data_IF_228201051484
#
_entry.id   IF_228201051484
#
_cell.length_a   1.000
_cell.length_b   1.000
_cell.length_c   1.000
_cell.angle_alpha   90.00
_cell.angle_beta   90.00
_cell.angle_gamma   90.00
#
_symmetry.space_group_name_H-M   'P 1'
#
loop_
_entity.id
_entity.type
_entity.pdbx_description
1 polymer ?
#
# COMPACT_ATOMS: atom_id res chain seq x y z
N UNK A 1 -23.16 20.10 -0.44
CA UNK A 1 -21.82 21.02 -0.54
C UNK A 1 -21.51 21.87 0.10
N UNK A 2 -22.48 22.79 0.03
CA UNK A 2 -21.62 24.37 0.66
C UNK A 2 -21.46 24.40 2.07
N UNK A 3 -22.70 23.39 3.34
CA UNK A 3 -21.91 23.50 4.58
C UNK A 3 -21.34 22.35 5.17
N UNK A 4 -21.06 21.51 4.15
CA UNK A 4 -19.58 20.47 4.80
C UNK A 4 -18.72 21.08 4.46
N UNK A 5 -18.16 21.94 3.25
CA UNK A 5 -17.11 22.30 2.93
C UNK A 5 -16.87 23.85 4.46
N UNK A 6 -17.66 24.50 4.62
CA UNK A 6 -17.42 25.99 5.77
C UNK A 6 -17.26 24.94 7.12
N UNK A 7 -17.10 23.72 7.39
CA UNK A 7 -16.95 22.74 8.57
C UNK A 7 -15.77 22.58 8.65
N UNK A 8 -15.16 21.97 7.51
CA UNK A 8 -13.88 22.10 6.80
C UNK A 8 -13.07 23.41 7.22
N UNK A 9 -13.30 24.35 6.52
CA UNK A 9 -12.56 25.64 7.03
C UNK A 9 -12.68 26.27 8.34
N UNK A 10 -13.47 25.80 9.16
CA UNK A 10 -13.91 25.99 10.20
C UNK A 10 -12.56 25.18 11.26
N UNK A 11 -12.30 24.12 10.73
CA UNK A 11 -11.46 23.54 11.36
C UNK A 11 -10.33 23.78 10.96
N UNK A 12 -10.08 23.84 9.60
CA UNK A 12 -8.40 24.26 9.38
C UNK A 12 -7.65 25.87 10.08
N UNK A 13 -8.90 26.59 10.57
CA UNK A 13 -8.27 27.40 11.00
C UNK A 13 -8.00 27.26 12.55
N UNK A 14 -8.41 26.08 13.23
CA UNK A 14 -8.20 25.98 14.61
C UNK A 14 -7.11 25.00 14.68
N UNK A 15 -6.36 24.59 13.76
CA UNK A 15 -5.04 24.24 14.09
C UNK A 15 -3.43 24.48 13.60
N UNK A 16 -3.41 26.01 13.82
CA UNK A 16 -2.79 26.59 13.53
C UNK A 16 -1.86 27.19 14.53
N UNK A 17 -2.40 26.89 15.75
CA UNK A 17 -1.88 27.12 17.17
C UNK A 17 -1.39 25.57 18.12
N UNK A 18 -0.34 25.04 17.43
CA UNK A 18 0.22 24.19 18.26
C UNK A 18 1.59 24.16 17.98
N UNK A 19 2.32 24.74 19.44
CA UNK A 19 4.10 24.77 19.44
C UNK A 19 4.33 23.71 20.07
N UNK A 20 3.96 22.52 20.01
CA UNK A 20 4.90 21.20 20.46
C UNK A 20 4.87 20.61 19.11
N UNK A 21 6.39 20.27 19.10
CA UNK A 21 6.61 19.03 18.19
C UNK A 21 5.83 17.46 18.55
N UNK A 22 4.66 17.60 17.81
CA UNK A 22 3.83 16.32 17.71
C UNK A 22 4.62 15.39 16.63
N UNK A 23 4.82 14.10 17.08
CA UNK A 23 5.29 12.80 16.08
C UNK A 23 4.22 13.18 14.89
N UNK A 24 5.21 12.54 14.04
CA UNK A 24 4.56 12.37 12.76
C UNK A 24 3.69 11.24 12.85
N UNK A 25 2.17 11.45 12.11
CA UNK A 25 1.64 9.91 12.66
C UNK A 25 1.62 8.59 11.40
N UNK A 26 2.17 7.34 11.86
CA UNK A 26 2.68 6.21 11.31
C UNK A 26 0.94 6.15 10.23
N UNK A 27 1.63 5.37 9.55
CA UNK A 27 0.78 4.46 8.11
C UNK A 27 0.29 3.48 8.93
N UNK A 28 0.88 2.53 9.64
CA UNK A 28 0.02 1.79 10.75
C UNK A 28 -0.27 2.26 12.22
N UNK A 29 -1.41 2.93 12.64
CA UNK A 29 -1.81 3.38 13.65
C UNK A 29 -1.36 2.60 14.93
N UNK A 30 -1.70 1.25 14.59
CA UNK A 30 -1.08 0.51 15.73
C UNK A 30 0.13 0.61 15.93
N UNK A 31 0.87 1.02 15.43
CA UNK A 31 2.48 1.00 15.81
C UNK A 31 3.10 2.17 16.14
N UNK A 32 2.03 3.32 16.65
CA UNK A 32 2.12 4.38 16.72
C UNK A 32 2.28 4.33 18.59
N UNK A 33 3.06 5.40 19.48
CA UNK A 33 3.13 4.72 21.06
C UNK A 33 3.40 6.01 21.76
N UNK A 34 2.40 6.39 22.90
CA UNK A 34 1.68 7.69 23.18
C UNK A 34 2.24 7.34 24.79
N UNK A 35 3.15 6.31 25.52
CA UNK A 35 3.11 6.25 27.01
C UNK A 35 4.38 7.33 27.04
N UNK A 36 5.01 7.70 26.00
CA UNK A 36 5.83 9.50 26.79
C UNK A 36 4.49 10.54 27.10
N UNK A 37 3.51 10.35 27.14
CA UNK A 37 2.34 11.73 27.17
C UNK A 37 1.71 11.44 28.89
N UNK A 38 2.88 10.15 29.14
CA UNK A 38 2.26 10.13 30.97
C UNK A 38 3.04 11.04 31.82
N UNK A 39 4.12 11.50 31.40
CA UNK A 39 5.18 12.51 31.92
C UNK A 39 4.71 14.09 31.35
N UNK A 40 3.92 14.32 30.35
CA UNK A 40 3.59 15.22 29.77
C UNK A 40 2.84 16.14 30.88
N UNK A 41 3.07 16.98 31.95
CA UNK A 41 1.97 18.00 32.46
C UNK A 41 0.89 18.54 32.10
N UNK A 42 1.29 19.15 30.92
CA UNK A 42 0.27 20.05 29.80
C UNK A 42 -1.06 19.19 29.89
N UNK A 43 -2.15 19.96 29.67
CA UNK A 43 -3.15 19.69 29.54
C UNK A 43 -4.38 20.25 28.56
N UNK A 44 -3.84 20.08 27.14
CA UNK A 44 -3.91 20.15 25.90
C UNK A 44 -5.00 18.72 25.11
N UNK A 45 -5.73 19.08 24.36
CA UNK A 45 -6.51 17.94 23.43
C UNK A 45 -6.11 17.01 23.00
N UNK A 46 -5.07 16.92 22.46
CA UNK A 46 -4.19 16.03 22.10
C UNK A 46 -3.48 14.62 23.03
N UNK A 47 -3.13 15.42 24.62
CA UNK A 47 -2.59 14.43 25.26
C UNK A 47 -3.74 13.36 25.85
N UNK A 48 -5.36 14.29 25.80
CA UNK A 48 -6.54 14.04 25.85
C UNK A 48 -6.88 12.44 25.32
N UNK A 49 -6.63 12.84 24.05
CA UNK A 49 -7.14 12.21 22.90
C UNK A 49 -5.69 10.77 22.79
N UNK A 50 -4.62 10.92 22.68
CA UNK A 50 -3.89 10.14 22.76
C UNK A 50 -2.85 9.08 23.78
N UNK A 51 -3.64 9.71 24.92
CA UNK A 51 -3.37 9.37 26.05
C UNK A 51 -4.01 9.45 27.15
N UNK A 52 -5.50 8.63 27.72
CA UNK A 52 -6.01 8.82 28.49
C UNK A 52 -5.84 7.80 29.30
N UNK A 53 -5.27 8.39 30.65
CA UNK A 53 -4.89 7.12 31.69
C UNK A 53 -6.27 6.99 32.14
N UNK A 54 -6.50 5.59 32.69
CA UNK A 54 -7.34 5.31 33.26
C UNK A 54 -6.55 4.82 35.12
N UNK A 55 -5.72 5.00 35.08
CA UNK A 55 -5.03 4.10 36.94
C UNK A 55 -4.42 5.72 37.07
N UNK A 56 -4.14 5.36 38.23
CA UNK A 56 -3.54 6.27 39.08
C UNK A 56 -1.80 6.06 38.86
N UNK A 57 -0.99 5.26 38.59
CA UNK A 57 0.23 5.15 38.01
C UNK A 57 0.32 5.24 36.50
N UNK A 58 -0.58 5.73 35.75
CA UNK A 58 -0.60 5.30 34.16
C UNK A 58 -0.54 4.31 33.63
N UNK A 59 -0.09 2.79 34.14
CA UNK A 59 0.01 2.08 33.48
C UNK A 59 -0.90 1.45 32.41
N UNK A 60 -2.47 1.89 32.44
CA UNK A 60 -3.50 1.31 32.29
C UNK A 60 -4.21 2.54 31.14
N UNK A 61 -4.35 2.96 29.77
CA UNK A 61 -4.76 4.02 29.32
C UNK A 61 -5.47 3.85 27.78
N UNK A 62 -6.49 4.15 27.39
CA UNK A 62 -6.90 4.22 26.12
C UNK A 62 -5.87 5.69 25.32
N UNK A 63 -6.13 5.50 23.73
CA UNK A 63 -5.50 6.25 22.87
C UNK A 63 -6.52 6.46 21.57
N UNK A 64 -6.99 7.34 21.04
CA UNK A 64 -7.78 7.42 20.32
C UNK A 64 -7.39 8.23 19.44
N UNK A 65 -8.08 7.86 17.90
CA UNK A 65 -7.52 8.53 16.81
C UNK A 65 -8.05 8.45 15.54
N UNK A 66 -7.65 9.06 14.13
CA UNK A 66 -8.53 8.37 12.77
C UNK A 66 -7.79 8.91 11.58
N UNK A 67 -7.99 8.97 10.67
CA UNK A 67 -7.64 9.22 9.14
C UNK A 67 -8.56 9.26 8.58
N UNK A 68 -8.96 10.97 8.24
CA UNK A 68 -10.27 11.27 6.82
C UNK A 68 -9.18 11.49 5.53
N UNK A 69 -9.71 11.13 4.84
CA UNK A 69 -9.33 11.35 3.17
C UNK A 69 -10.28 11.46 2.27
N UNK A 70 -10.31 12.61 1.39
CA UNK A 70 -11.14 13.29 0.50
C UNK A 70 -10.55 12.37 -0.66
N UNK A 71 -10.74 12.11 -1.88
CA UNK A 71 -9.85 12.24 -3.03
C UNK A 71 -11.15 12.20 -4.39
N UNK A 72 -10.72 13.28 -4.87
CA UNK A 72 -11.53 13.51 -6.36
C UNK A 72 -10.59 13.36 -7.47
N UNK A 73 -11.38 12.12 -8.45
CA UNK A 73 -10.61 11.64 -9.44
C UNK A 73 -11.20 11.89 -10.63
N UNK A 74 -10.68 12.52 -11.86
CA UNK A 74 -10.89 12.75 -13.17
C UNK A 74 -10.29 11.52 -14.27
N UNK A 75 -11.51 10.65 -14.59
CA UNK A 75 -10.46 10.35 -16.21
C UNK A 75 -11.12 11.39 -17.20
N UNK A 76 -9.89 10.79 -18.25
CA UNK A 76 -10.18 10.87 -19.77
C UNK A 76 -9.64 9.55 -20.26
N UNK A 77 -11.00 9.15 -20.88
CA UNK A 77 -10.28 7.25 -21.20
C UNK A 77 -10.25 6.64 -20.43
N UNK A 78 -11.01 6.50 -19.20
CA UNK A 78 -10.26 5.34 -18.66
C UNK A 78 -10.54 3.79 -19.19
N UNK A 79 -9.79 3.05 -18.68
CA UNK A 79 -9.37 1.78 -19.17
C UNK A 79 -9.13 1.93 -20.87
N UNK A 80 -8.06 2.74 -21.39
CA UNK A 80 -7.79 3.02 -22.76
C UNK A 80 -9.08 3.31 -23.41
N UNK A 81 -10.29 3.52 -22.69
CA UNK A 81 -11.12 4.24 -23.81
C UNK A 81 -12.21 3.00 -23.81
N UNK A 82 -12.66 1.72 -22.81
CA UNK A 82 -13.54 1.25 -22.73
C UNK A 82 -14.59 1.21 -21.38
N UNK A 83 -14.10 2.11 -20.22
CA UNK A 83 -14.98 2.38 -19.39
C UNK A 83 -16.09 3.12 -19.75
N UNK A 84 -17.35 3.81 -19.64
CA UNK A 84 -18.04 4.48 -19.80
C UNK A 84 -18.03 6.38 -19.51
N UNK A 85 -17.92 6.98 -20.71
CA UNK A 85 -17.41 8.60 -20.29
C UNK A 85 -18.11 8.73 -19.04
N UNK A 86 -17.45 9.34 -18.04
CA UNK A 86 -17.05 10.03 -17.04
C UNK A 86 -17.11 11.51 -17.26
N UNK A 87 -18.15 12.96 -17.08
CA UNK A 87 -17.90 13.92 -17.57
C UNK A 87 -17.05 14.52 -16.11
N UNK A 88 -17.68 14.60 -15.26
CA UNK A 88 -17.64 15.19 -13.87
C UNK A 88 -16.20 14.53 -12.99
N UNK A 89 -16.01 13.34 -13.32
CA UNK A 89 -15.17 12.81 -12.41
C UNK A 89 -16.00 12.13 -10.64
N UNK A 90 -15.61 11.45 -9.95
CA UNK A 90 -16.11 10.88 -8.79
C UNK A 90 -15.11 10.90 -7.42
N UNK A 91 -15.87 10.84 -6.35
CA UNK A 91 -14.95 11.16 -5.60
C UNK A 91 -14.64 9.85 -4.50
N UNK A 92 -13.97 10.19 -4.04
CA UNK A 92 -13.82 8.59 -2.99
C UNK A 92 -13.20 9.46 -1.76
N UNK A 93 -14.27 8.83 -0.48
CA UNK A 93 -13.92 9.37 0.54
C UNK A 93 -13.53 7.86 1.81
N UNK A 94 -12.52 8.31 2.69
CA UNK A 94 -12.56 7.42 3.93
C UNK A 94 -12.39 7.72 4.66
N UNK A 95 -12.89 7.12 5.95
CA UNK A 95 -13.01 7.38 7.42
C UNK A 95 -12.52 6.41 8.23
N UNK A 96 -11.17 6.23 9.08
CA UNK A 96 -10.62 4.94 9.62
C UNK A 96 -11.07 5.87 11.20
N UNK A 97 -11.23 5.32 11.94
CA UNK A 97 -11.54 5.42 13.46
C UNK A 97 -10.99 4.46 14.55
N UNK A 98 -10.34 4.58 15.17
CA UNK A 98 -9.23 3.61 16.40
C UNK A 98 -10.16 3.87 17.63
N UNK A 99 -9.64 3.09 18.11
CA UNK A 99 -9.82 3.06 19.38
C UNK A 99 -8.13 1.56 19.93
N UNK A 100 -7.20 2.02 20.99
CA UNK A 100 -5.96 0.99 21.18
C UNK A 100 -5.99 1.38 23.39
N UNK A 101 -6.35 0.01 23.61
CA UNK A 101 -6.35 0.13 24.71
C UNK A 101 -4.94 -0.43 25.19
N UNK A 102 -4.66 -0.08 26.20
CA UNK A 102 -2.81 -0.44 26.34
C UNK A 102 -3.74 -1.16 28.42
N UNK A 103 -3.19 -2.16 28.48
CA UNK A 103 -3.11 -2.77 30.48
C UNK A 103 -1.67 -3.34 30.39
N UNK A 104 -0.81 -1.74 31.08
CA UNK A 104 0.79 -2.71 31.80
C UNK A 104 1.41 -2.42 30.32
N UNK A 105 2.48 -3.34 30.15
CA UNK A 105 3.73 -3.60 29.13
C UNK A 105 3.03 -5.02 28.36
N UNK A 106 2.17 -5.66 29.34
CA UNK A 106 1.92 -7.11 28.32
C UNK A 106 0.46 -7.01 27.68
N UNK A 107 -0.54 -6.41 28.21
CA UNK A 107 -1.52 -6.61 27.16
C UNK A 107 -2.55 -5.19 26.29
N UNK A 108 -2.49 -5.67 25.15
CA UNK A 108 -3.30 -4.44 24.47
C UNK A 108 -4.08 -4.72 23.58
N UNK A 109 -5.43 -4.28 23.62
CA UNK A 109 -6.69 -4.73 22.39
C UNK A 109 -6.39 -3.26 21.87
N UNK A 110 -7.15 -3.46 20.21
CA UNK A 110 -7.03 -2.43 19.30
C UNK A 110 -8.36 -2.56 18.05
N UNK A 111 -8.63 -1.65 17.88
CA UNK A 111 -10.17 -1.78 16.93
C UNK A 111 -10.23 -0.65 16.70
N UNK A 112 -10.41 -0.60 15.24
CA UNK A 112 -10.55 0.68 13.94
C UNK A 112 -11.60 0.17 12.84
N UNK A 113 -12.71 0.90 12.89
CA UNK A 113 -13.51 0.95 12.07
C UNK A 113 -13.06 1.71 10.59
N UNK A 114 -13.51 1.37 9.77
CA UNK A 114 -13.29 1.99 8.51
C UNK A 114 -14.78 2.12 7.28
N UNK A 115 -14.26 2.89 6.94
CA UNK A 115 -15.62 3.62 5.91
C UNK A 115 -15.58 3.95 5.04
N UNK A 116 -15.73 3.54 4.09
CA UNK A 116 -15.03 4.18 2.40
C UNK A 116 -16.29 4.24 1.09
N UNK A 117 -16.67 5.21 0.75
CA UNK A 117 -17.73 5.52 -0.25
C UNK A 117 -17.18 6.34 -1.84
N UNK A 118 -17.38 5.85 -2.75
CA UNK A 118 -17.49 6.31 -4.11
C UNK A 118 -18.10 6.72 -4.77
N UNK A 119 -18.49 8.37 -4.46
CA UNK A 119 -19.53 9.45 -4.92
C UNK A 119 -19.20 10.06 -5.90
N UNK A 120 -20.23 9.57 -6.98
CA UNK A 120 -20.27 10.13 -8.28
C UNK A 120 -19.50 8.97 -9.69
N UNK A 121 -19.51 7.62 -9.13
CA UNK A 121 -18.94 6.93 -10.16
C UNK A 121 -20.00 6.60 -10.70
N UNK A 122 -19.32 6.48 -12.37
CA UNK A 122 -20.77 5.74 -13.13
C UNK A 122 -20.95 4.20 -13.41
N UNK A 123 -20.02 3.61 -13.16
CA UNK A 123 -19.93 2.21 -13.04
C UNK A 123 -20.10 1.99 -11.47
N UNK A 124 -20.45 0.88 -11.31
CA UNK A 124 -20.61 -0.25 -9.71
C UNK A 124 -19.24 -0.14 -9.56
N UNK A 125 -19.31 0.86 -8.26
CA UNK A 125 -18.00 0.65 -7.74
C UNK A 125 -17.07 -0.55 -7.40
N UNK A 126 -16.59 -1.24 -7.28
CA UNK A 126 -15.87 -2.25 -6.88
C UNK A 126 -15.28 -2.43 -5.31
N UNK A 127 -15.55 -3.39 -5.13
CA UNK A 127 -14.99 -3.42 -3.39
C UNK A 127 -13.57 -2.91 -2.72
N UNK A 128 -12.98 -2.61 -3.72
CA UNK A 128 -11.46 -1.88 -3.79
C UNK A 128 -11.83 -0.47 -3.18
N UNK A 129 -12.86 0.31 -3.86
CA UNK A 129 -13.24 1.71 -4.12
C UNK A 129 -14.30 1.57 -2.88
N UNK A 130 -15.60 0.92 -2.25
CA UNK A 130 -16.35 1.28 -1.77
C UNK A 130 -16.49 -0.16 -0.63
N UNK A 131 -16.70 0.65 0.71
CA UNK A 131 -17.15 -0.44 1.78
C UNK A 131 -17.48 0.61 2.67
N UNK A 132 -19.05 0.55 2.98
CA UNK A 132 -19.95 1.30 3.72
C UNK A 132 -19.53 1.66 4.80
N UNK A 133 -19.48 0.25 5.92
CA UNK A 133 -18.92 0.54 7.06
C UNK A 133 -18.15 -0.72 7.64
N UNK A 134 -16.94 -0.90 8.57
CA UNK A 134 -16.52 -2.57 8.80
C UNK A 134 -15.30 -2.23 9.83
N UNK A 135 -15.43 -2.90 10.99
CA UNK A 135 -14.48 -3.49 12.00
C UNK A 135 -13.02 -4.29 10.95
N UNK A 136 -12.23 -2.93 10.31
CA UNK A 136 -11.15 -3.11 9.35
C UNK A 136 -9.97 -4.11 10.06
N UNK A 137 -9.90 -3.49 11.61
CA UNK A 137 -9.13 -4.26 12.17
C UNK A 137 -9.58 -4.31 14.25
N UNK A 138 -9.40 -5.97 14.41
CA UNK A 138 -10.14 -5.72 15.63
C UNK A 138 -8.99 -7.23 16.24
N UNK A 139 -8.21 -6.38 17.13
CA UNK A 139 -6.95 -7.86 17.59
C UNK A 139 -6.72 -7.35 19.33
N UNK A 140 -6.34 -8.38 19.59
CA UNK A 140 -5.12 -8.46 21.02
C UNK A 140 -4.02 -8.81 21.05
N UNK A 141 -3.41 -8.10 21.79
CA UNK A 141 -1.74 -8.60 21.88
C UNK A 141 -1.55 -8.85 22.92
N UNK A 142 -0.60 -9.73 22.95
CA UNK A 142 0.01 -10.23 24.35
C UNK A 142 1.53 -10.10 24.44
N UNK A 143 2.22 -9.02 24.97
CA UNK A 143 3.81 -9.22 25.08
C UNK A 143 4.65 -9.71 25.90
N UNK A 144 5.10 -10.20 25.97
CA UNK A 144 6.52 -11.07 27.14
C UNK A 144 7.59 -10.28 26.44
N UNK A 145 7.95 -9.23 27.88
CA UNK A 145 9.86 -8.85 27.43
C UNK A 145 10.31 -9.61 27.90
N UNK A 146 11.45 -9.70 27.25
CA UNK A 146 12.79 -10.50 27.44
C UNK A 146 14.01 -9.89 27.90
N UNK A 147 14.16 -9.61 29.12
CA UNK A 147 15.21 -8.40 29.41
C UNK A 147 14.93 -6.87 28.69
N UNK A 148 15.83 -6.59 28.67
CA UNK A 148 15.57 -5.32 28.22
C UNK A 148 15.63 -4.73 26.98
N UNK A 149 15.66 -5.55 26.15
CA UNK A 149 16.07 -5.03 24.23
C UNK A 149 15.20 -5.80 23.52
N UNK A 150 14.62 -6.87 24.30
CA UNK A 150 13.76 -8.42 23.33
C UNK A 150 12.54 -8.76 23.80
N UNK A 151 11.27 -8.48 23.10
CA UNK A 151 10.24 -9.15 23.55
C UNK A 151 9.75 -10.20 22.27
N UNK A 152 8.59 -10.24 23.22
CA UNK A 152 8.00 -11.79 21.94
C UNK A 152 6.73 -10.79 21.76
N UNK A 153 5.71 -10.93 21.37
CA UNK A 153 3.95 -10.87 21.16
C UNK A 153 3.68 -11.34 20.10
N UNK A 154 2.11 -11.74 21.21
CA UNK A 154 1.43 -13.10 20.20
C UNK A 154 -0.11 -11.64 20.07
N UNK A 155 -0.20 -11.98 18.58
CA UNK A 155 -1.24 -10.78 18.09
C UNK A 155 -2.31 -12.18 17.25
N UNK A 156 -3.43 -12.05 18.20
CA UNK A 156 -4.45 -12.77 18.00
C UNK A 156 -5.89 -11.71 17.31
N UNK A 157 -6.53 -11.80 16.31
CA UNK A 157 -7.55 -11.45 15.35
C UNK A 157 -7.44 -10.76 13.94
N UNK A 158 -8.07 -9.85 13.41
CA UNK A 158 -8.32 -8.89 12.38
C UNK A 158 -7.34 -7.87 13.01
N UNK A 159 -6.46 -8.07 11.72
CA UNK A 159 -5.17 -7.23 11.78
C UNK A 159 -4.72 -6.89 10.14
N UNK A 160 -4.14 -6.17 10.23
CA UNK A 160 -3.34 -5.53 8.50
C UNK A 160 -1.72 -6.16 8.99
N UNK A 161 -1.67 -6.75 7.31
CA UNK A 161 -0.34 -7.04 7.42
C UNK A 161 0.44 -6.02 6.61
N UNK A 162 2.09 -5.62 6.55
CA UNK A 162 2.65 -4.59 5.30
C UNK A 162 4.08 -5.27 5.83
N UNK A 163 4.68 -5.22 4.80
CA UNK A 163 5.90 -5.47 5.01
C UNK A 163 7.08 -5.22 3.51
N UNK A 164 7.64 -4.73 3.92
CA UNK A 164 8.90 -4.15 3.25
C UNK A 164 8.95 -3.08 2.44
N UNK A 165 9.04 -3.28 0.82
CA UNK A 165 8.49 -1.78 0.50
C UNK A 165 7.26 -1.89 -0.06
N UNK A 166 6.81 -2.92 0.45
CA UNK A 166 4.60 -3.08 0.40
C UNK A 166 4.72 -3.37 -1.09
N UNK A 167 5.40 -3.88 -2.09
CA UNK A 167 5.29 -4.56 -3.26
C UNK A 167 4.70 -5.99 -3.13
N UNK A 168 4.85 -6.50 -1.82
CA UNK A 168 4.24 -7.78 -1.75
C UNK A 168 3.08 -7.70 -1.25
N UNK A 169 3.20 -7.31 0.00
CA UNK A 169 1.80 -7.66 1.46
C UNK A 169 2.20 -5.79 1.60
N UNK A 170 1.44 -4.82 1.64
CA UNK A 170 0.59 -3.86 1.74
C UNK A 170 -0.76 -3.79 2.41
N UNK A 171 -0.67 -2.90 3.23
CA UNK A 171 -2.49 -2.31 3.45
C UNK A 171 -3.34 -1.73 2.23
N UNK A 172 -3.10 -1.45 1.34
CA UNK A 172 -3.03 -0.97 -0.04
C UNK A 172 -3.94 0.46 0.73
N UNK A 173 -3.09 1.92 0.73
CA UNK A 173 -3.07 2.62 0.85
C UNK A 173 -3.25 3.69 -0.19
N UNK A 174 -3.11 3.29 -1.28
CA UNK A 174 -3.23 4.30 -2.45
C UNK A 174 -4.92 4.36 -2.87
N UNK A 175 -5.67 2.83 -3.12
CA UNK A 175 -6.96 2.85 -2.92
C UNK A 175 -7.71 3.05 -1.92
N UNK A 176 -9.13 3.13 -1.79
CA UNK A 176 -10.03 3.82 -0.65
C UNK A 176 -10.41 2.96 0.35
N UNK A 177 -10.35 1.81 -0.21
CA UNK A 177 -10.23 0.82 1.25
C UNK A 177 -9.17 -0.50 1.27
N UNK A 178 -8.43 -0.25 2.45
CA UNK A 178 -7.71 -0.84 3.24
C UNK A 178 -7.69 -2.16 2.98
N UNK A 179 -6.85 -3.18 3.02
CA UNK A 179 -6.82 -4.53 3.09
C UNK A 179 -6.96 -4.61 4.50
N UNK A 180 -7.21 -6.10 4.88
CA UNK A 180 -6.87 -6.43 5.85
C UNK A 180 -6.49 -8.37 5.97
N UNK A 181 -6.56 -8.71 7.50
CA UNK A 181 -6.24 -10.36 7.38
C UNK A 181 -6.78 -10.52 8.73
N UNK A 182 -7.41 -11.78 8.78
CA UNK A 182 -7.88 -12.50 9.86
C UNK A 182 -6.74 -13.52 10.33
N UNK A 183 -5.98 -13.11 11.36
CA UNK A 183 -4.33 -13.87 11.37
C UNK A 183 -3.96 -14.04 12.64
N UNK A 184 -3.32 -15.07 12.86
CA UNK A 184 -2.58 -15.28 14.43
C UNK A 184 -1.13 -14.82 13.70
N UNK A 185 -0.79 -14.11 15.09
CA UNK A 185 0.97 -13.83 14.60
C UNK A 185 1.83 -14.03 16.00
N UNK A 186 3.05 -13.99 15.17
CA UNK A 186 3.81 -13.81 16.84
C UNK A 186 4.77 -12.66 15.77
N UNK A 187 5.22 -11.88 16.98
CA UNK A 187 6.27 -11.19 16.54
C UNK A 187 7.58 -11.30 17.60
N UNK A 188 8.86 -11.21 17.21
CA UNK A 188 10.12 -10.87 17.54
C UNK A 188 10.61 -10.05 17.46
N UNK A 189 10.76 -8.90 18.69
CA UNK A 189 11.71 -7.84 18.20
C UNK A 189 13.09 -8.17 19.35
N UNK A 190 14.11 -7.44 18.86
CA UNK A 190 15.67 -7.22 19.21
C UNK A 190 16.27 -5.85 18.86
N UNK A 191 17.01 -6.00 19.12
CA UNK A 191 17.73 -4.08 19.25
C UNK A 191 17.90 -4.20 17.62
N UNK A 192 18.15 -5.04 16.85
CA UNK A 192 18.48 -5.05 15.44
C UNK A 192 17.94 -6.40 14.48
N UNK A 193 16.93 -6.72 15.11
CA UNK A 193 16.28 -7.72 14.81
C UNK A 193 14.72 -7.76 14.54
N UNK A 194 13.86 -7.68 14.01
CA UNK A 194 12.70 -7.73 14.15
C UNK A 194 12.38 -8.88 13.06
N UNK A 195 11.37 -10.15 13.46
CA UNK A 195 10.84 -11.08 12.87
C UNK A 195 9.27 -11.90 13.08
N UNK A 196 8.12 -11.88 12.21
CA UNK A 196 7.26 -12.11 12.05
C UNK A 196 6.98 -13.08 11.04
N UNK A 197 6.01 -14.18 12.14
CA UNK A 197 5.78 -15.50 11.54
C UNK A 197 4.00 -15.56 11.98
N UNK A 198 3.10 -15.79 10.92
CA UNK A 198 1.91 -15.77 10.96
C UNK A 198 1.28 -16.55 9.80
N UNK A 199 0.07 -16.58 10.22
CA UNK A 199 -1.29 -17.78 8.96
C UNK A 199 -1.87 -16.98 8.94
N UNK A 200 -3.00 -16.25 8.32
CA UNK A 200 -4.13 -15.61 8.17
C UNK A 200 -4.58 -15.99 6.85
N UNK A 201 -5.92 -15.77 6.91
CA UNK A 201 -7.12 -15.35 5.50
C UNK A 201 -7.46 -13.84 5.51
N UNK A 202 -7.36 -13.86 4.33
CA UNK A 202 -8.09 -12.52 3.42
C UNK A 202 -9.14 -12.41 3.66
N UNK A 203 -9.12 -10.90 4.43
CA UNK A 203 -10.71 -10.30 4.51
C UNK A 203 -11.31 -9.86 3.17
N UNK A 204 -12.34 -10.69 2.17
CA UNK A 204 -12.55 -10.05 1.28
C UNK A 204 -14.05 -8.97 1.67
N UNK A 205 -13.69 -7.85 1.04
CA UNK A 205 -14.46 -6.71 1.34
C UNK A 205 -15.85 -7.04 0.55
N UNK A 206 -16.66 -6.60 0.99
CA UNK A 206 -18.15 -6.56 0.41
C UNK A 206 -18.79 -4.91 0.82
N UNK A 207 -19.71 -4.54 -0.27
CA UNK A 207 -20.09 -3.11 -0.60
C UNK A 207 -21.51 -3.47 0.47
N UNK A 208 -21.53 -3.53 1.63
CA UNK A 208 -22.91 -3.51 3.13
C UNK A 208 -22.15 -3.25 4.15
N UNK A 209 -23.11 -2.90 4.97
CA UNK A 209 -22.33 -2.53 6.54
C UNK A 209 -22.45 -3.96 7.62
N UNK A 210 -20.99 -4.04 7.91
CA UNK A 210 -20.54 -5.70 8.51
C UNK A 210 -20.47 -6.39 8.17
N UNK A 211 -20.35 -6.66 6.68
CA UNK A 211 -20.69 -7.66 5.68
C UNK A 211 -19.20 -8.62 5.35
N UNK A 212 -17.85 -8.02 6.19
CA UNK A 212 -16.64 -8.64 5.49
C UNK A 212 -16.32 -10.01 7.08
N UNK A 213 -16.94 -11.11 6.33
CA UNK A 213 -16.80 -12.07 6.90
C UNK A 213 -15.30 -12.99 6.64
N UNK A 214 -15.35 -14.05 7.56
CA UNK A 214 -14.19 -14.90 7.51
C UNK A 214 -14.15 -15.68 5.99
N UNK A 215 -13.00 -15.49 5.45
CA UNK A 215 -12.75 -16.08 3.58
C UNK A 215 -11.41 -17.25 4.02
N UNK A 216 -12.70 -18.48 3.56
CA UNK A 216 -11.71 -19.50 3.58
C UNK A 216 -10.86 -20.29 1.95
N UNK A 217 -11.42 -19.18 0.98
CA UNK A 217 -11.27 -18.75 -0.12
C UNK A 217 -9.40 -18.41 -0.84
N UNK A 218 -9.14 -17.68 0.38
CA UNK A 218 -7.45 -17.03 0.09
C UNK A 218 -7.09 -17.24 1.59
N UNK A 219 -5.87 -17.74 1.77
CA UNK A 219 -5.05 -18.12 2.91
C UNK A 219 -3.90 -17.73 2.53
N UNK A 220 -3.16 -17.23 3.57
CA UNK A 220 -1.67 -16.69 3.47
C UNK A 220 -1.13 -16.81 4.71
N UNK A 221 0.62 -17.14 4.61
CA UNK A 221 1.08 -17.30 5.67
C UNK A 221 2.67 -17.32 5.21
N UNK A 222 3.28 -17.01 6.31
CA UNK A 222 5.01 -16.41 6.10
C UNK A 222 5.82 -16.23 7.22
N UNK A 223 7.24 -16.26 7.04
CA UNK A 223 7.65 -15.45 7.79
C UNK A 223 8.44 -14.40 7.19
N UNK A 224 8.61 -13.06 7.75
CA UNK A 224 9.08 -12.18 7.55
C UNK A 224 10.21 -11.65 8.62
N UNK A 225 11.64 -11.91 8.06
CA UNK A 225 12.58 -11.03 9.43
C UNK A 225 13.40 -9.91 8.84
N UNK A 226 13.84 -8.53 9.14
CA UNK A 226 14.41 -7.50 8.73
C UNK A 226 15.31 -7.31 9.66
N UNK A 227 16.52 -7.46 9.46
CA UNK A 227 17.76 -6.89 10.22
C UNK A 227 18.15 -5.63 10.12
N UNK A 228 18.74 -4.62 11.11
CA UNK A 228 19.38 -3.36 11.04
C UNK A 228 20.79 -3.43 11.19
N UNK A 229 21.27 -2.09 10.28
CA UNK A 229 22.91 -2.29 10.35
C UNK A 229 23.99 -3.19 9.94
N UNK A 230 23.56 -3.82 8.98
CA UNK A 230 24.52 -4.97 8.26
C UNK A 230 25.51 -4.48 7.81
N UNK A 231 26.50 -5.01 7.75
CA UNK A 231 27.91 -3.87 6.89
C UNK A 231 27.60 -4.17 5.72
N UNK A 232 28.14 -3.08 5.12
CA UNK A 232 27.54 -2.54 3.47
C UNK A 232 26.50 -2.52 3.22
N UNK A 233 25.69 -3.07 3.46
CA UNK A 233 24.47 -3.21 2.94
C UNK A 233 23.17 -2.39 3.67
N UNK A 234 23.43 -1.62 4.94
CA UNK A 234 22.97 -1.19 6.00
C UNK A 234 21.46 -2.13 6.58
N UNK A 235 20.35 -2.55 5.82
CA UNK A 235 19.18 -3.08 6.26
C UNK A 235 19.03 -4.35 5.37
N UNK A 236 18.36 -4.82 6.09
CA UNK A 236 18.09 -6.89 4.53
C UNK A 236 16.59 -7.04 5.56
N UNK A 237 15.94 -7.36 4.45
CA UNK A 237 14.99 -8.04 4.86
C UNK A 237 15.32 -9.87 4.17
N UNK A 238 14.56 -11.07 4.94
CA UNK A 238 14.48 -12.14 4.20
C UNK A 238 13.08 -12.71 4.58
N UNK A 239 12.57 -13.34 3.55
CA UNK A 239 11.27 -13.98 3.58
C UNK A 239 10.82 -15.15 3.00
N UNK A 240 9.99 -15.54 3.28
CA UNK A 240 9.30 -16.76 2.77
C UNK A 240 7.39 -16.44 2.73
N UNK A 241 7.30 -16.74 2.28
CA UNK A 241 5.47 -16.32 1.64
C UNK A 241 4.45 -18.18 1.39
N UNK A 242 3.63 -18.11 1.84
CA UNK A 242 3.15 -18.86 1.10
C UNK A 242 1.08 -18.80 0.83
N UNK A 243 1.27 -18.79 -0.45
CA UNK A 243 -0.57 -18.47 -0.64
C UNK A 243 -1.14 -19.32 -1.36
N UNK A 244 -2.12 -19.50 -0.62
CA UNK A 244 -3.45 -20.57 -1.53
C UNK A 244 -4.68 -19.98 -1.95
N UNK A 245 -5.17 -20.23 -3.11
CA UNK A 245 -6.08 -19.75 -3.62
C UNK A 245 -7.26 -20.85 -4.07
N UNK A 246 -8.63 -20.91 -4.06
CA UNK A 246 -9.39 -21.69 -4.16
C UNK A 246 -9.56 -21.30 -5.87
N UNK A 247 -9.00 -20.47 -6.53
CA UNK A 247 -9.44 -20.19 -7.56
C UNK A 247 -8.49 -19.06 -7.73
N UNK A 248 -7.57 -18.95 -9.19
CA UNK A 248 -6.77 -17.69 -9.51
C UNK A 248 -7.17 -18.06 -11.07
N UNK A 249 -7.29 -16.70 -11.52
CA UNK A 249 -7.13 -17.09 -13.50
C UNK A 249 -5.67 -15.78 -14.01
N UNK A 250 -5.20 -16.60 -14.55
CA UNK A 250 -4.22 -16.12 -15.57
C UNK A 250 -4.41 -16.15 -17.24
N UNK A 251 -3.87 -15.45 -17.78
CA UNK A 251 -3.97 -15.56 -19.27
C UNK A 251 -4.15 -16.80 -20.05
N UNK A 252 -3.07 -17.97 -19.10
CA UNK A 252 -2.80 -19.60 -19.58
C UNK A 252 -4.31 -19.98 -18.05
N UNK A 253 -5.15 -19.58 -18.23
CA UNK A 253 -6.07 -20.17 -17.35
C UNK A 253 -6.82 -19.93 -16.29
N UNK A 254 -7.30 -20.48 -15.67
CA UNK A 254 -7.83 -20.39 -14.55
C UNK A 254 -8.38 -21.40 -13.69
N UNK A 255 -7.63 -21.86 -12.32
CA UNK A 255 -7.64 -22.45 -11.34
C UNK A 255 -7.52 -22.67 -10.30
N UNK A 256 -7.25 -23.84 -9.38
CA UNK A 256 -6.73 -23.46 -7.69
C UNK A 256 -4.96 -23.47 -7.69
N UNK A 257 -4.63 -22.56 -7.04
CA UNK A 257 -3.20 -21.91 -6.93
C UNK A 257 -2.67 -21.99 -5.73
N UNK A 258 -1.89 -22.49 -5.54
CA UNK A 258 -0.55 -22.86 -4.18
C UNK A 258 0.57 -22.50 -4.88
N UNK A 259 1.17 -21.73 -4.14
CA UNK A 259 2.45 -20.89 -4.27
C UNK A 259 2.81 -20.14 -3.28
N UNK A 260 4.56 -20.47 -3.34
CA UNK A 260 5.14 -20.40 -2.26
C UNK A 260 5.77 -18.93 -3.10
N UNK A 261 6.51 -18.15 -2.26
CA UNK A 261 7.83 -17.52 -2.56
C UNK A 261 8.63 -16.92 -1.93
N UNK A 262 10.29 -16.98 -2.04
CA UNK A 262 10.87 -16.41 -1.29
C UNK A 262 11.59 -15.40 -1.85
N UNK A 263 11.63 -14.48 -1.32
CA UNK A 263 12.70 -13.20 -1.40
C UNK A 263 13.58 -12.52 -0.51
N UNK A 264 14.55 -11.52 -1.09
CA UNK A 264 15.31 -10.84 -0.36
C UNK A 264 15.47 -9.67 -0.54
N UNK A 265 15.56 -8.39 0.13
CA UNK A 265 15.37 -7.23 0.11
C UNK A 265 16.84 -6.22 0.82
N UNK A 266 17.72 -5.80 0.41
CA UNK A 266 18.71 -4.69 1.02
C UNK A 266 18.44 -3.59 0.41
N UNK A 267 18.34 -2.21 1.64
CA UNK A 267 17.97 -1.42 1.23
C UNK A 267 18.89 -0.43 2.03
N UNK A 268 19.00 0.45 2.10
CA UNK A 268 19.58 1.97 2.59
C UNK A 268 18.97 3.04 2.23
N UNK A 269 18.50 4.70 2.98
CA UNK A 269 17.77 5.42 2.87
C UNK A 269 18.32 6.77 3.30
N UNK A 270 19.80 6.27 4.08
CA UNK A 270 20.82 7.92 4.58
C UNK A 270 21.70 8.18 3.89
N UNK A 271 21.94 9.59 4.10
CA UNK A 271 22.52 9.96 3.59
C UNK A 271 22.02 10.55 2.17
N UNK A 272 22.63 10.72 1.19
CA UNK A 272 22.75 11.56 -0.05
C UNK A 272 22.29 10.17 -1.52
N UNK A 273 23.07 9.08 -1.09
CA UNK A 273 22.82 7.74 -1.98
C UNK A 273 21.70 7.06 -1.58
N UNK A 274 20.66 6.45 -2.06
CA UNK A 274 19.60 5.72 -1.48
C UNK A 274 19.36 4.64 -2.38
N UNK A 275 19.40 3.67 -1.67
CA UNK A 275 19.00 2.11 -2.88
C UNK A 275 17.99 1.07 -2.14
N UNK A 276 16.88 0.61 -2.75
CA UNK A 276 15.89 -0.51 -2.62
C UNK A 276 16.19 -1.69 -3.78
N UNK A 277 16.55 -2.95 -3.15
CA UNK A 277 17.11 -3.99 -4.23
C UNK A 277 16.32 -5.05 -3.95
N UNK A 278 15.32 -5.51 -4.74
CA UNK A 278 14.20 -6.38 -3.92
C UNK A 278 14.70 -8.28 -4.92
N UNK A 279 14.32 -8.62 -5.00
CA UNK A 279 14.33 -10.21 -5.74
C UNK A 279 13.82 -10.97 -4.91
N UNK A 280 12.29 -11.80 -6.12
CA UNK A 280 11.74 -12.61 -5.12
C UNK A 280 11.34 -14.02 -6.41
N UNK A 281 11.78 -15.20 -5.71
CA UNK A 281 11.43 -16.57 -6.56
C UNK A 281 9.90 -17.03 -6.28
N UNK A 282 9.09 -17.72 -6.94
CA UNK A 282 7.88 -18.41 -6.67
C UNK A 282 7.90 -19.49 -7.60
N UNK A 283 7.25 -20.68 -6.51
CA UNK A 283 6.91 -22.29 -6.91
C UNK A 283 5.94 -22.75 -6.36
N UNK A 284 5.54 -23.89 -6.95
CA UNK A 284 4.44 -23.97 -6.12
C UNK A 284 3.54 -25.30 -7.65
N UNK A 285 2.03 -24.84 -7.75
CA UNK A 285 1.10 -25.54 -8.43
C UNK A 285 -0.16 -24.94 -9.14
N UNK A 286 -0.32 -24.36 -9.82
CA UNK A 286 -1.81 -24.30 -10.72
C UNK A 286 -2.46 -24.53 -11.99
N UNK A 287 -3.58 -25.37 -10.68
CA UNK A 287 -4.34 -26.84 -11.33
C UNK A 287 -3.73 -27.69 -11.79
N UNK A 288 -2.85 -28.28 -12.70
CA UNK A 288 -1.93 -29.38 -13.54
C UNK A 288 -0.53 -28.48 -13.56
N UNK A 289 -0.15 -27.65 -13.94
CA UNK A 289 1.00 -26.36 -14.12
C UNK A 289 1.81 -26.89 -12.68
N UNK A 290 3.14 -25.90 -12.89
CA UNK A 290 3.80 -25.93 -12.60
C UNK A 290 4.23 -24.28 -12.04
N UNK A 291 4.43 -23.68 -11.02
CA UNK A 291 4.85 -22.56 -11.10
C UNK A 291 6.42 -22.10 -10.85
N UNK A 292 7.12 -21.31 -11.87
CA UNK A 292 7.35 -21.22 -11.83
C UNK A 292 8.16 -19.43 -12.23
N UNK A 293 7.70 -18.43 -11.30
CA UNK A 293 8.00 -17.06 -11.56
C UNK A 293 8.83 -16.32 -11.11
N UNK A 294 9.33 -15.19 -11.26
CA UNK A 294 9.49 -14.52 -10.22
C UNK A 294 9.80 -12.49 -10.49
N UNK A 295 10.92 -12.20 -9.78
CA UNK A 295 10.56 -10.33 -10.11
C UNK A 295 11.73 -10.20 -9.39
N UNK A 296 12.67 -8.83 -10.37
CA UNK A 296 13.88 -8.21 -9.68
C UNK A 296 13.28 -6.99 -9.95
N UNK A 297 14.01 -6.18 -8.66
CA UNK A 297 13.56 -4.73 -9.07
C UNK A 297 14.68 -3.95 -8.06
N UNK A 298 14.74 -2.49 -8.92
CA UNK A 298 15.80 -1.69 -8.14
C UNK A 298 14.82 -0.27 -8.20
N UNK A 299 15.29 0.16 -7.06
CA UNK A 299 14.57 1.60 -6.89
C UNK A 299 15.67 2.21 -6.24
N UNK A 300 16.55 3.54 -7.15
CA UNK A 300 17.98 3.89 -6.89
C UNK A 300 17.82 5.61 -6.92
N UNK A 301 18.34 6.36 -6.22
CA UNK A 301 18.72 7.76 -6.18
C UNK A 301 19.55 8.39 -5.53
N UNK A 302 19.88 9.68 -5.84
CA UNK A 302 20.79 10.40 -5.83
C UNK A 302 20.08 12.23 -5.18
N UNK A 303 20.62 12.52 -3.92
CA UNK A 303 20.12 13.79 -3.73
C UNK A 303 21.08 14.69 -3.46
N UNK A 304 21.17 15.98 -4.35
CA UNK A 304 21.95 16.97 -4.68
C UNK A 304 21.37 18.07 -3.12
N UNK A 305 21.48 17.37 -1.92
CA UNK A 305 21.16 18.50 -0.88
C UNK A 305 21.96 19.50 0.00
N UNK A 306 23.19 20.46 -0.97
CA UNK A 306 23.34 21.51 -1.01
C UNK A 306 23.45 22.31 -2.05
N UNK A 307 21.94 22.11 -2.68
CA UNK A 307 21.85 22.76 -4.01
C UNK A 307 20.35 23.57 -3.73
N UNK A 308 19.87 24.48 -4.30
CA UNK A 308 18.44 24.98 -4.16
C UNK A 308 17.69 23.72 -4.48
N UNK A 309 16.47 23.92 -4.20
CA UNK A 309 15.52 22.59 -4.14
C UNK A 309 15.37 21.41 -3.79
N UNK A 310 16.95 21.15 -3.78
CA UNK A 310 17.15 19.76 -3.15
C UNK A 310 16.97 18.60 -4.51
N UNK A 311 17.42 19.36 -5.62
CA UNK A 311 16.63 17.95 -6.40
C UNK A 311 17.45 16.48 -6.40
N UNK A 312 16.28 15.44 -6.36
CA UNK A 312 16.38 13.89 -6.25
C UNK A 312 16.11 13.31 -7.67
N UNK A 313 17.68 13.15 -8.23
CA UNK A 313 17.10 12.08 -9.50
C UNK A 313 17.41 10.56 -9.46
N UNK A 314 16.46 9.81 -9.62
CA UNK A 314 16.39 8.63 -9.60
C UNK A 314 15.73 8.04 -11.07
N UNK A 315 16.14 6.35 -10.62
CA UNK A 315 15.85 5.31 -11.27
C UNK A 315 14.97 4.36 -10.76
N UNK A 316 13.71 4.01 -11.66
CA UNK A 316 13.09 2.67 -10.53
C UNK A 316 12.97 1.95 -11.79
N UNK A 317 13.22 0.30 -11.80
CA UNK A 317 12.98 -0.62 -12.90
C UNK A 317 12.54 -2.02 -12.23
N UNK A 318 11.93 -2.25 -13.16
CA UNK A 318 11.19 -3.78 -12.44
C UNK A 318 11.28 -4.70 -14.24
N UNK A 319 12.17 -5.88 -13.41
CA UNK A 319 12.02 -7.41 -14.68
C UNK A 319 10.83 -8.01 -13.42
N UNK A 320 9.73 -8.43 -14.20
CA UNK A 320 8.74 -9.72 -13.73
C UNK A 320 8.36 -10.16 -14.64
N UNK A 321 8.29 -11.66 -14.11
CA UNK A 321 8.19 -12.54 -14.89
C UNK A 321 6.66 -12.85 -15.76
N UNK A 322 6.66 -12.83 -17.12
CA UNK A 322 5.42 -13.38 -17.39
C UNK A 322 5.47 -14.91 -17.99
N UNK A 323 4.03 -15.55 -18.44
CA UNK A 323 4.04 -16.83 -19.15
C UNK A 323 4.88 -16.84 -20.37
N UNK A 324 5.97 -18.28 -20.43
CA UNK A 324 6.54 -18.07 -22.14
C UNK A 324 6.07 -18.65 -22.77
N UNK A 325 4.64 -19.66 -23.07
CA UNK A 325 4.10 -20.67 -23.33
C UNK A 325 2.40 -20.46 -22.92
N UNK A 326 1.73 -20.65 -24.17
CA UNK A 326 0.28 -21.04 -23.46
C UNK A 326 0.18 -22.45 -23.58
N UNK A 327 -1.02 -23.17 -22.75
CA UNK A 327 -1.33 -24.72 -22.44
C UNK A 327 -0.64 -25.63 -22.43
N UNK A 328 1.34 -24.94 -22.11
CA UNK A 328 2.23 -25.93 -21.43
C UNK A 328 1.72 -26.26 -19.94
N UNK A 329 2.88 -26.91 -19.00
CA UNK A 329 2.88 -27.29 -18.00
C UNK A 329 3.42 -26.66 -16.61
N UNK A 330 3.52 -25.07 -17.46
CA UNK A 330 3.91 -24.05 -16.84
C UNK A 330 3.12 -23.22 -16.38
N UNK A 331 3.35 -22.24 -15.22
CA UNK A 331 2.70 -21.33 -14.95
C UNK A 331 3.91 -20.14 -14.71
N UNK A 332 4.28 -19.25 -15.58
CA UNK A 332 5.72 -18.52 -15.37
C UNK A 332 5.35 -17.10 -15.16
N UNK A 333 3.97 -16.84 -15.05
CA UNK A 333 3.60 -15.59 -14.71
C UNK A 333 3.45 -15.22 -13.17
N UNK A 334 4.11 -14.01 -12.94
CA UNK A 334 4.70 -13.51 -11.42
C UNK A 334 3.27 -13.47 -10.87
N UNK A 335 2.96 -13.32 -9.46
CA UNK A 335 2.20 -12.88 -8.57
C UNK A 335 2.18 -12.02 -7.17
N UNK A 336 1.99 -10.64 -7.29
CA UNK A 336 2.53 -9.72 -6.40
C UNK A 336 1.99 -9.71 -5.16
N UNK A 337 0.84 -10.97 -4.78
CA UNK A 337 -0.05 -11.61 -3.75
C UNK A 337 -1.30 -10.67 -3.28
N UNK A 338 -0.12 -9.10 -2.32
CA UNK A 338 -1.34 -8.63 -1.51
C UNK A 338 -0.41 -6.61 -2.22
N UNK A 339 -0.40 -6.20 -2.83
CA UNK A 339 0.30 -5.41 -3.22
C UNK A 339 -0.60 -4.01 -3.10
N UNK A 340 0.21 -3.12 -2.90
CA UNK A 340 -0.14 -1.77 -2.61
C UNK A 340 -1.40 -0.87 -3.89
N UNK A 341 -1.54 -1.83 -4.78
CA UNK A 341 -2.73 -1.00 -5.79
C UNK A 341 -2.26 0.45 -6.66
N UNK A 342 -1.46 1.60 -5.89
CA UNK A 342 -0.62 2.48 -6.43
C UNK A 342 0.54 2.42 -6.95
N UNK A 343 0.86 1.21 -7.85
CA UNK A 343 2.36 0.88 -7.89
C UNK A 343 2.81 1.84 -8.95
N UNK A 344 2.25 2.60 -9.61
CA UNK A 344 2.95 3.82 -10.66
C UNK A 344 2.48 4.81 -10.54
N UNK A 345 2.20 5.13 -9.19
CA UNK A 345 1.35 6.40 -8.92
C UNK A 345 0.00 6.01 -8.61
N UNK A 346 -1.08 7.32 -8.53
CA UNK A 346 -2.47 6.81 -7.74
C UNK A 346 -3.15 6.38 -9.07
N UNK A 347 -2.82 6.52 -10.51
CA UNK A 347 -3.99 5.72 -11.33
C UNK A 347 -3.87 4.69 -11.21
N UNK A 348 -2.92 4.23 -11.07
CA UNK A 348 -2.62 2.35 -10.69
C UNK A 348 -2.93 1.61 -11.70
N UNK A 349 -2.83 2.21 -13.07
CA UNK A 349 -3.47 1.61 -14.37
C UNK A 349 -2.88 -0.18 -15.05
N UNK A 350 -1.37 -0.13 -14.75
CA UNK A 350 -0.37 -1.77 -14.94
C UNK A 350 -0.40 -2.54 -13.08
N UNK A 351 -0.58 -3.55 -12.87
CA UNK A 351 0.15 -3.93 -12.07
C UNK A 351 1.53 -5.21 -12.36
N UNK A 352 1.73 -5.41 -11.42
CA UNK A 352 3.26 -5.85 -11.53
C UNK A 352 3.48 -7.50 -11.64
N UNK A 353 3.08 -7.65 -13.22
CA UNK A 353 2.90 -9.21 -13.64
C UNK A 353 2.91 -8.90 -15.26
N UNK A 354 4.07 -10.07 -15.77
CA UNK A 354 4.51 -10.14 -16.97
C UNK A 354 5.12 -8.41 -17.65
N UNK A 355 6.03 -7.64 -16.91
CA UNK A 355 6.09 -6.17 -16.85
C UNK A 355 7.49 -6.13 -17.36
N UNK A 356 8.12 -5.52 -17.67
CA UNK A 356 9.35 -4.85 -17.69
C UNK A 356 9.37 -3.22 -18.04
N UNK A 357 9.98 -2.22 -16.94
CA UNK A 357 9.87 -0.81 -17.03
C UNK A 357 11.23 -0.20 -17.07
N UNK A 358 10.83 1.29 -17.30
CA UNK A 358 11.82 1.90 -16.86
C UNK A 358 11.44 3.06 -16.32
N UNK A 359 11.61 3.32 -15.23
CA UNK A 359 11.13 4.88 -14.85
C UNK A 359 11.98 5.54 -13.75
N UNK A 360 12.67 6.53 -14.56
CA UNK A 360 13.00 7.86 -14.45
C UNK A 360 12.07 8.83 -13.30
N UNK A 361 12.87 9.37 -12.13
CA UNK A 361 11.91 10.62 -11.52
C UNK A 361 13.22 11.30 -10.98
N UNK A 362 12.47 12.45 -11.00
CA UNK A 362 12.79 13.81 -10.60
C UNK A 362 12.12 13.95 -9.31
N UNK A 363 12.63 14.23 -8.14
CA UNK A 363 11.68 14.85 -6.72
C UNK A 363 12.30 16.22 -6.69
N UNK A 364 11.53 17.26 -6.43
CA UNK A 364 12.40 19.06 -6.07
C UNK A 364 11.44 18.94 -4.33
N UNK A 365 12.18 19.75 -3.54
CA UNK A 365 12.00 20.30 -2.26
C UNK A 365 11.83 21.56 -2.10
N UNK A 366 10.65 22.05 -2.72
CA UNK A 366 10.37 23.54 -2.90
C UNK A 366 10.41 23.91 -2.21
N UNK A 367 9.92 23.82 -1.11
CA UNK A 367 10.05 24.38 0.43
C UNK A 367 9.90 22.91 1.48
N UNK A 368 10.55 23.23 2.56
CA UNK A 368 10.39 21.64 4.40
C UNK A 368 8.56 21.38 3.70
N UNK A 369 7.84 22.11 3.50
CA UNK A 369 6.50 21.47 3.20
C UNK A 369 5.68 21.27 2.15
N UNK A 370 6.31 21.48 1.08
CA UNK A 370 6.42 21.68 -0.08
C UNK A 370 7.15 20.88 -1.47
N UNK A 371 6.84 19.55 -1.94
CA UNK A 371 7.55 18.70 -2.85
C UNK A 371 6.82 18.83 -4.29
N UNK A 372 7.57 18.64 -4.93
CA UNK A 372 6.94 18.37 -6.77
C UNK A 372 7.58 17.18 -6.88
N UNK A 373 6.97 16.10 -7.68
CA UNK A 373 7.05 15.02 -7.69
C UNK A 373 7.33 14.26 -9.61
N UNK A 374 8.06 14.56 -10.54
CA UNK A 374 7.65 14.27 -11.48
C UNK A 374 8.54 12.57 -11.85
N UNK A 375 7.75 12.01 -12.28
CA UNK A 375 8.08 10.98 -12.77
C UNK A 375 7.51 10.27 -14.40
N UNK A 376 8.62 9.41 -14.87
CA UNK A 376 8.40 9.05 -16.27
C UNK A 376 8.61 7.27 -16.66
N UNK A 377 7.53 6.81 -16.88
CA UNK A 377 7.64 5.16 -16.99
C UNK A 377 7.38 4.84 -18.32
N UNK A 378 7.81 3.66 -19.19
CA UNK A 378 8.04 2.94 -20.00
C UNK A 378 7.59 1.85 -20.20
N UNK A 379 6.98 1.03 -20.42
CA UNK A 379 6.01 0.03 -20.05
C UNK A 379 6.36 -1.42 -21.07
N UNK A 380 7.03 -2.68 -21.09
CA UNK A 380 6.50 -3.54 -21.76
C UNK A 380 6.09 -4.83 -21.31
N UNK A 381 5.50 -5.94 -21.82
CA UNK A 381 5.50 -6.90 -21.71
C UNK A 381 6.74 -7.77 -21.59
N UNK A 382 6.64 -8.43 -20.47
CA UNK A 382 8.51 -9.77 -20.46
C UNK A 382 8.50 -10.29 -21.38
N UNK A 383 6.95 -11.13 -21.71
CA UNK A 383 6.58 -11.88 -22.30
C UNK A 383 5.59 -11.76 -23.33
N UNK A 384 5.79 -11.87 -24.63
CA UNK A 384 4.63 -11.94 -25.63
C UNK A 384 3.64 -12.95 -25.76
N UNK A 385 4.00 -13.63 -24.79
CA UNK A 385 2.75 -14.98 -24.33
C UNK A 385 1.98 -14.80 -23.39
N UNK A 386 2.18 -13.74 -23.02
CA UNK A 386 1.06 -13.82 -21.65
C UNK A 386 0.70 -11.56 -21.73
N UNK A 387 -0.55 -11.82 -21.09
CA UNK A 387 -1.29 -10.14 -21.18
C UNK A 387 -0.72 -9.59 -19.98
N UNK A 388 -1.35 -8.43 -20.06
CA UNK A 388 -1.09 -7.74 -18.80
C UNK A 388 -2.35 -7.33 -17.57
N UNK A 389 -1.78 -7.26 -16.55
CA UNK A 389 -2.55 -7.61 -15.65
C UNK A 389 -2.93 -6.02 -14.67
N UNK A 390 -3.89 -5.94 -14.13
CA UNK A 390 -4.07 -4.95 -12.60
C UNK A 390 -3.16 -5.11 -11.67
N UNK A 391 -3.30 -4.05 -10.95
CA UNK A 391 -2.47 -4.26 -9.50
C UNK A 391 -2.51 -5.57 -8.74
N UNK A 392 -4.08 -6.30 -8.46
CA UNK A 392 -4.38 -7.04 -7.73
C UNK A 392 -4.38 -8.41 -9.09
N UNK A 393 -3.56 -8.91 -9.72
CA UNK A 393 -3.58 -9.59 -11.22
C UNK A 393 -5.03 -10.22 -11.55
N UNK A 394 -5.80 -9.06 -11.38
CA UNK A 394 -6.80 -8.88 -12.43
C UNK A 394 -6.78 -8.59 -13.85
N UNK A 395 -6.55 -10.01 -15.08
CA UNK A 395 -6.44 -9.72 -16.38
C UNK A 395 -7.03 -8.62 -17.01
N UNK A 396 -6.08 -7.76 -17.55
CA UNK A 396 -6.64 -6.52 -18.32
C UNK A 396 -7.34 -6.82 -19.77
N UNK A 397 -5.98 -7.34 -20.75
CA UNK A 397 -5.96 -7.63 -22.20
C UNK A 397 -4.85 -9.68 -22.11
N UNK A 398 -5.57 -10.39 -22.94
CA UNK A 398 -4.85 -11.22 -23.25
C UNK A 398 -3.57 -10.97 -24.04
N UNK A 399 -2.40 -11.76 -23.85
CA UNK A 399 -1.46 -11.46 -25.25
C UNK A 399 -1.56 -12.91 -25.85
N UNK A 400 -2.61 -13.50 -26.09
CA UNK A 400 -2.85 -14.58 -27.19
C UNK A 400 -2.98 -13.64 -28.71
N UNK A 401 -2.43 -14.19 -29.58
CA UNK A 401 -2.11 -13.32 -30.62
C UNK A 401 -1.41 -12.19 -31.10
N UNK A 402 -1.37 -11.80 -30.05
CA UNK A 402 -0.90 -10.50 -30.22
C UNK A 402 0.72 -10.38 -29.88
N UNK A 403 1.49 -10.02 -31.15
CA UNK A 403 3.14 -10.27 -30.45
C UNK A 403 4.12 -9.17 -29.92
N UNK A 404 2.97 -7.77 -30.19
CA UNK A 404 3.76 -6.74 -29.76
C UNK A 404 4.29 -6.17 -28.42
N UNK A 405 5.35 -5.95 -27.53
CA UNK A 405 6.05 -5.54 -26.54
C UNK A 405 4.92 -4.73 -25.77
N UNK A 406 5.27 -3.46 -26.56
CA UNK A 406 5.28 -2.29 -26.09
C UNK A 406 4.17 -1.78 -25.78
N UNK A 407 3.75 -1.57 -24.18
CA UNK A 407 2.92 -1.58 -23.64
C UNK A 407 2.29 -0.08 -23.91
N UNK A 408 3.05 0.82 -23.47
CA UNK A 408 2.66 2.72 -23.43
C UNK A 408 4.22 3.42 -22.45
N UNK A 409 3.39 4.35 -22.18
CA UNK A 409 4.62 5.52 -21.92
C UNK A 409 3.38 6.46 -20.75
N UNK A 410 4.50 6.85 -19.62
CA UNK A 410 3.12 7.34 -18.36
C UNK A 410 4.20 8.24 -17.73
N UNK A 411 3.61 9.87 -18.04
CA UNK A 411 4.10 11.00 -17.70
C UNK A 411 3.55 11.34 -16.55
N UNK A 412 4.13 11.43 -14.89
CA UNK A 412 2.64 11.39 -13.98
C UNK A 412 3.87 12.99 -13.35
N UNK A 413 3.02 13.57 -12.53
CA UNK A 413 3.62 14.36 -11.66
C UNK A 413 2.95 14.96 -10.71
N UNK A 414 3.24 14.80 -9.45
CA UNK A 414 2.00 15.81 -8.13
C UNK A 414 2.99 16.72 -7.30
N UNK A 415 2.36 17.73 -6.76
CA UNK A 415 2.48 18.76 -6.01
C UNK A 415 1.97 17.97 -4.17
N UNK A 416 2.90 17.88 -3.47
CA UNK A 416 2.62 17.62 -2.02
C UNK A 416 2.72 18.80 -1.08
N UNK A 417 1.92 18.81 -0.51
CA UNK A 417 1.74 20.09 0.54
C UNK A 417 1.52 19.41 2.49
N UNK A 418 2.30 19.29 3.24
CA UNK A 418 2.24 19.16 4.22
C UNK A 418 2.69 19.94 5.60
N UNK A 419 1.09 20.71 5.17
CA UNK A 419 1.73 22.28 6.74
C UNK A 419 1.91 21.96 7.67
N UNK A 420 1.18 20.70 8.33
CA UNK A 420 1.57 20.09 9.96
C UNK A 420 1.22 18.67 9.78
N UNK A 421 1.76 18.07 10.94
CA UNK A 421 1.45 16.63 11.15
C UNK A 421 0.07 15.95 10.94
N UNK A 422 -0.92 16.80 11.02
CA UNK A 422 -2.12 16.27 10.58
C UNK A 422 -2.97 16.43 9.23
N UNK A 423 -2.17 17.51 8.82
CA UNK A 423 -3.17 17.95 7.45
C UNK A 423 -2.16 17.79 6.17
N UNK A 424 -2.56 17.07 5.49
CA UNK A 424 -1.87 16.49 3.83
C UNK A 424 -2.87 17.04 2.72
N UNK A 425 -2.01 17.32 1.84
CA UNK A 425 -2.82 17.51 0.53
C UNK A 425 -1.53 17.47 -0.63
N UNK A 426 -2.69 16.64 -1.68
CA UNK A 426 -1.75 16.38 -2.74
C UNK A 426 -2.37 16.84 -3.86
N UNK A 427 -1.86 17.47 -5.05
CA UNK A 427 -2.27 17.23 -6.74
C UNK A 427 -1.99 16.34 -7.50
N UNK A 428 -2.65 15.63 -8.33
CA UNK A 428 -1.70 14.94 -9.08
C UNK A 428 -2.25 14.92 -10.42
N UNK A 429 -1.27 14.92 -11.45
CA UNK A 429 -1.53 14.71 -12.78
C UNK A 429 -0.71 13.54 -13.44
N UNK A 430 -1.67 12.85 -14.32
CA UNK A 430 -1.08 10.95 -14.95
C UNK A 430 -1.28 11.53 -16.34
N UNK A 431 -0.70 11.66 -17.86
CA UNK A 431 -0.85 11.44 -18.58
C UNK A 431 -0.03 10.04 -19.53
N UNK A 432 -1.10 9.23 -19.82
CA UNK A 432 -0.91 7.78 -20.66
C UNK A 432 -1.03 7.39 -21.90
N UNK A 433 0.88 7.38 -22.97
CA UNK A 433 0.26 7.30 -24.06
C UNK A 433 0.06 5.58 -24.46
N UNK A 434 -1.08 5.37 -25.36
CA UNK A 434 -1.18 4.02 -25.52
C UNK A 434 0.06 3.24 -26.56
N UNK A 435 0.58 2.25 -26.11
CA UNK A 435 1.91 1.85 -27.01
C UNK A 435 0.80 0.95 -27.96
N UNK A 436 1.67 -0.20 -28.60
CA UNK A 436 1.00 -0.98 -30.07
C UNK A 436 0.50 -2.15 -29.53
N UNK A 437 0.63 -2.98 -28.27
CA UNK A 437 -0.11 -3.83 -27.52
C UNK A 437 -1.50 -3.59 -27.31
N UNK A 438 -1.94 -2.18 -26.97
CA UNK A 438 -2.73 -1.86 -26.13
C UNK A 438 -3.83 -1.08 -27.29
N UNK A 439 -3.28 -1.05 -28.50
CA UNK A 439 -3.79 -0.73 -29.54
C UNK A 439 -4.63 -1.99 -30.40
N UNK A 440 -3.85 -2.52 -30.42
CA UNK A 440 -4.21 -3.83 -30.91
C UNK A 440 -5.07 -5.20 -30.14
N UNK A 441 -4.69 -4.79 -28.59
CA UNK A 441 -5.90 -5.44 -27.90
C UNK A 441 -7.04 -5.11 -27.41
N UNK A 442 -7.45 -3.25 -27.56
CA UNK A 442 -8.45 -3.29 -27.14
C UNK A 442 -8.48 -1.68 -27.97
N UNK A 443 -9.30 -0.72 -27.41
CA UNK A 443 -9.33 0.81 -28.34
C UNK A 443 -8.20 1.59 -28.17
N UNK A 444 -7.05 0.85 -27.36
CA UNK A 444 -5.71 1.86 -27.33
C UNK A 444 -5.35 3.56 -27.37
N UNK A 445 -7.08 4.05 -26.43
CA UNK A 445 -6.24 5.31 -26.35
C UNK A 445 -5.90 6.00 -25.12
N UNK A 446 -4.98 6.89 -25.30
CA UNK A 446 -4.34 7.76 -24.45
C UNK A 446 -5.25 8.32 -23.05
N UNK A 447 -4.71 8.01 -21.69
CA UNK A 447 -5.66 8.61 -20.75
C UNK A 447 -4.96 9.21 -20.22
N UNK A 448 -5.82 10.29 -19.71
CA UNK A 448 -5.73 11.35 -18.85
C UNK A 448 -6.22 10.89 -17.69
N UNK A 449 -5.51 11.26 -16.49
CA UNK A 449 -5.91 11.03 -15.23
C UNK A 449 -5.20 12.42 -14.12
N UNK A 450 -6.12 12.97 -13.52
CA UNK A 450 -6.19 13.87 -12.20
C UNK A 450 -6.44 13.73 -11.43
N UNK A 451 -5.72 13.70 -10.15
CA UNK A 451 -6.34 14.33 -8.76
C UNK A 451 -5.97 14.75 -7.71
N UNK A 452 -6.69 15.34 -6.66
CA UNK A 452 -6.72 16.12 -5.67
C UNK A 452 -7.06 15.42 -4.83
N UNK A 453 -5.96 14.86 -3.66
CA UNK A 453 -6.13 14.64 -2.19
C UNK A 453 -5.95 15.69 -1.22
N UNK A 454 -6.95 15.55 -0.09
CA UNK A 454 -7.26 15.93 1.25
C UNK A 454 -7.11 14.95 2.29
N UNK A 455 -6.27 15.13 3.39
CA UNK A 455 -6.04 14.41 4.14
C UNK A 455 -6.08 15.03 5.73
N UNK A 456 -6.84 14.37 6.56
CA UNK A 456 -6.99 14.55 8.13
C UNK A 456 -6.48 13.35 9.13
N UNK A 457 -4.98 13.35 10.09
CA UNK A 457 -4.85 12.70 10.64
C UNK A 457 -5.16 13.27 11.80
N UNK A 458 -5.54 12.35 12.72
CA UNK A 458 -5.45 12.61 14.49
C UNK A 458 -5.30 11.35 15.33
#
# INVERSE_FOLDING_TARGET
>A
MRKQFLLLLTVILAFNCFSQDIPSFKSLRYEEEYAYLATDSSNHWYKKTKYQSLSKNAGTYFSFGGDIRYQYFRFKNEDWGEAPKDKDGYILTRYLAHADFHAGRNFRAFVQLQSSFANGRETTPSPVEENELNFHQAFVDISMPLGSSKSFTARLGRQELSYGSQRLVSVREGPNNRQSFDAAKLIYKAMKWKADIFFAHYVLSKRKIFADGFNKNTKFWGVYATSSRIPVFQNMDLYYFGLWKRQATFDDGKARELRHSIGSRIWKSNNNFRYDIEGVYQFGGFGDKQIGAWTLSLNTGYTFAQTILRPEIGLKTELISGDAAFEDNKLQTFNPLFPRGGYFGLAALIGPSNLFDIHPSLSLELTKKVSLNMDYDIFWRHSNNDGIYGPNVSMIYSGQNIGDKFIGTQFSTDLEYTPNNFLYFRGEFTWFNAGDFLKKAGPGKDILFTAVTAQLKF
#
